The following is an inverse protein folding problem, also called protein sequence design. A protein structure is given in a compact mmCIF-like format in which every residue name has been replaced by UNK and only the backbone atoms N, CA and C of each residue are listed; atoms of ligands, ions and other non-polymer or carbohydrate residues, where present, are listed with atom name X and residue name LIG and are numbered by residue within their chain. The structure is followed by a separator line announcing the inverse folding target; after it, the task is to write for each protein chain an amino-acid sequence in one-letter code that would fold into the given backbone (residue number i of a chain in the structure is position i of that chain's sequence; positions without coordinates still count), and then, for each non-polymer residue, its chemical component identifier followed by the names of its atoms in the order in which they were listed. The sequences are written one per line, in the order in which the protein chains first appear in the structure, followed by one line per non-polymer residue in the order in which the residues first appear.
data_IF_376294053613
#
_entry.id   IF_376294053613
#
_cell.length_a   1.000
_cell.length_b   1.000
_cell.length_c   1.000
_cell.angle_alpha   90.00
_cell.angle_beta   90.00
_cell.angle_gamma   90.00
#
_symmetry.space_group_name_H-M   'P 1'
#
loop_
_entity.id
_entity.type
_entity.pdbx_description
1 polymer ?
#
# COMPACT_ATOMS: atom_id res chain seq x y z
N UNK A 1 -29.83 -3.12 -40.26
CA UNK A 1 -28.85 -1.92 -39.69
C UNK A 1 -27.39 -2.62 -39.69
N UNK A 2 -26.68 -2.61 -40.75
CA UNK A 2 -25.18 -3.27 -40.40
C UNK A 2 -24.71 -1.92 -39.42
N UNK A 3 -24.22 -2.79 -37.82
CA UNK A 3 -24.16 -1.77 -37.17
C UNK A 3 -22.31 -1.70 -37.14
N UNK A 4 -22.08 -0.48 -37.21
CA UNK A 4 -20.30 -0.54 -36.92
C UNK A 4 -19.77 -0.79 -35.88
N UNK A 5 -20.13 -1.80 -35.20
CA UNK A 5 -19.28 -2.28 -34.05
C UNK A 5 -18.72 -3.79 -33.75
N UNK A 6 -17.91 -3.93 -33.71
CA UNK A 6 -17.56 -5.35 -33.26
C UNK A 6 -17.46 -5.63 -31.89
N UNK A 7 -18.01 -6.64 -31.94
CA UNK A 7 -17.86 -7.37 -30.22
C UNK A 7 -17.19 -8.03 -30.04
N UNK A 8 -15.62 -6.90 -29.15
CA UNK A 8 -14.92 -7.74 -28.83
C UNK A 8 -14.68 -7.79 -27.11
N UNK A 9 -14.29 -8.68 -26.67
CA UNK A 9 -14.52 -8.69 -24.78
C UNK A 9 -13.68 -7.76 -24.40
N UNK A 10 -13.46 -6.90 -23.54
CA UNK A 10 -12.79 -6.46 -23.18
C UNK A 10 -12.72 -6.53 -21.83
N UNK A 11 -11.56 -6.38 -21.32
CA UNK A 11 -11.74 -7.03 -19.71
C UNK A 11 -12.08 -5.40 -19.07
N UNK A 12 -12.41 -5.27 -17.44
CA UNK A 12 -12.32 -3.95 -16.78
C UNK A 12 -11.15 -3.42 -16.97
N UNK A 13 -10.02 -3.97 -16.56
CA UNK A 13 -8.46 -3.75 -16.30
C UNK A 13 -7.93 -3.01 -18.00
N UNK A 14 -8.21 -3.23 -19.20
CA UNK A 14 -8.47 -3.23 -20.09
C UNK A 14 -8.75 -1.41 -20.76
N UNK A 15 -10.14 -2.18 -20.47
CA UNK A 15 -10.95 -0.89 -20.47
C UNK A 15 -10.40 0.41 -20.02
N UNK A 16 -10.10 0.25 -18.60
CA UNK A 16 -9.29 1.19 -17.70
C UNK A 16 -7.86 2.25 -18.12
N UNK A 17 -6.99 0.68 -18.71
CA UNK A 17 -5.83 1.16 -19.15
C UNK A 17 -5.88 2.63 -20.79
N UNK A 18 -7.04 1.75 -21.47
CA UNK A 18 -7.23 2.52 -22.82
C UNK A 18 -7.72 4.04 -22.36
N UNK A 19 -8.82 4.14 -21.61
CA UNK A 19 -8.66 4.91 -20.99
C UNK A 19 -8.23 6.39 -19.91
N UNK A 20 -6.71 5.77 -19.45
CA UNK A 20 -5.74 6.32 -18.86
C UNK A 20 -6.57 6.43 -17.53
N UNK A 21 -7.87 5.25 -17.33
CA UNK A 21 -8.23 5.22 -15.68
C UNK A 21 -7.47 4.80 -14.63
N UNK A 22 -6.84 5.35 -14.06
CA UNK A 22 -5.22 4.77 -12.69
C UNK A 22 -4.70 5.81 -12.66
N UNK A 23 -3.40 5.31 -12.35
CA UNK A 23 -2.48 5.87 -12.07
C UNK A 23 -1.34 4.79 -12.00
N UNK A 24 -0.03 4.76 -12.53
CA UNK A 24 1.11 4.10 -12.48
C UNK A 24 0.80 2.71 -13.00
N UNK A 25 0.50 1.84 -12.24
CA UNK A 25 0.16 0.07 -12.18
C UNK A 25 -1.06 -0.12 -12.03
N UNK A 26 -2.06 0.36 -11.54
CA UNK A 26 -3.04 0.42 -10.87
C UNK A 26 -4.23 1.07 -11.47
N UNK A 27 -5.11 0.09 -12.40
CA UNK A 27 -5.76 0.36 -13.33
C UNK A 27 -7.51 -0.17 -13.08
N UNK A 28 -7.93 -0.01 -11.64
CA UNK A 28 -9.38 -0.93 -11.20
C UNK A 28 -10.14 -0.96 -11.90
N UNK A 29 -10.47 0.28 -13.18
CA UNK A 29 -11.48 0.22 -13.97
C UNK A 29 -12.97 1.09 -13.32
N UNK A 30 -14.16 0.35 -14.57
CA UNK A 30 -15.34 0.43 -13.62
C UNK A 30 -15.83 -0.16 -12.40
N UNK A 31 -15.01 -1.28 -11.99
CA UNK A 31 -15.48 -2.27 -11.27
C UNK A 31 -14.61 -2.30 -10.20
N UNK A 32 -14.59 -2.06 -9.01
CA UNK A 32 -13.53 -2.86 -7.96
C UNK A 32 -13.99 -3.54 -6.98
N UNK A 33 -13.39 -4.82 -6.20
CA UNK A 33 -13.43 -5.37 -5.58
C UNK A 33 -13.85 -5.21 -4.00
N UNK A 34 -14.99 -5.17 -3.74
CA UNK A 34 -15.30 -5.10 -2.10
C UNK A 34 -15.77 -5.82 -1.19
N UNK A 35 -15.30 -6.96 -1.53
CA UNK A 35 -15.09 -8.03 -0.25
C UNK A 35 -13.92 -7.73 0.80
N UNK A 36 -12.52 -7.00 0.22
CA UNK A 36 -11.60 -6.84 0.98
C UNK A 36 -10.83 -5.27 0.40
N UNK A 37 -11.65 -4.17 1.04
CA UNK A 37 -11.04 -2.91 0.84
C UNK A 37 -9.69 -2.84 1.10
N UNK A 38 -9.19 -3.44 2.47
CA UNK A 38 -8.19 -3.13 3.13
C UNK A 38 -6.73 -3.39 1.78
N UNK A 39 -7.20 -4.49 1.31
CA UNK A 39 -6.41 -5.02 0.13
C UNK A 39 -6.43 -4.43 -1.05
N UNK A 40 -7.45 -3.42 -1.35
CA UNK A 40 -7.57 -2.89 -2.48
C UNK A 40 -6.58 -0.95 -2.36
N UNK A 41 -6.28 -1.20 -1.14
CA UNK A 41 -5.75 0.35 -0.79
C UNK A 41 -4.34 -0.21 -0.75
N UNK A 42 -4.22 -1.44 0.07
CA UNK A 42 -2.51 -1.70 -0.35
C UNK A 42 -2.01 -1.92 -1.57
N UNK A 43 -3.16 -2.32 -2.31
CA UNK A 43 -2.68 -2.04 -3.72
C UNK A 43 -2.13 -1.01 -4.73
N UNK A 44 -3.44 -0.28 -4.21
CA UNK A 44 -3.07 1.30 -4.90
C UNK A 44 -2.03 1.97 -4.13
N UNK A 45 -1.65 1.31 -3.42
CA UNK A 45 -0.36 2.50 -2.80
C UNK A 45 1.07 1.69 -2.97
N UNK A 46 0.69 0.12 -3.29
CA UNK A 46 2.04 -0.51 -3.94
C UNK A 46 1.96 -0.21 -5.19
N UNK A 47 0.98 -0.11 -6.24
CA UNK A 47 0.80 -0.02 -7.45
C UNK A 47 1.03 1.60 -7.91
N UNK A 48 0.42 2.09 -7.06
CA UNK A 48 0.71 3.62 -7.07
C UNK A 48 2.39 4.47 -6.89
N UNK A 49 3.28 3.65 -6.45
CA UNK A 49 4.65 3.40 -6.64
C UNK A 49 5.62 2.83 -7.83
N UNK A 50 5.31 3.43 -8.97
CA UNK A 50 5.51 2.83 -10.45
C UNK A 50 6.66 3.26 -10.98
N UNK A 51 7.14 2.77 -11.94
CA UNK A 51 8.41 3.06 -12.59
C UNK A 51 7.91 4.27 -13.77
N UNK A 52 7.04 4.68 -13.86
CA UNK A 52 6.48 5.69 -15.13
C UNK A 52 6.13 6.60 -14.46
N UNK A 53 5.96 7.33 -13.21
CA UNK A 53 5.42 8.62 -12.55
C UNK A 53 5.87 8.76 -11.33
N UNK A 54 6.68 9.38 -10.29
CA UNK A 54 6.09 9.87 -9.21
C UNK A 54 5.55 10.51 -8.54
N UNK A 55 4.74 10.54 -7.50
CA UNK A 55 3.91 11.37 -7.29
C UNK A 55 3.16 11.01 -5.84
N UNK A 56 2.34 11.34 -5.00
CA UNK A 56 1.42 11.68 -4.27
C UNK A 56 0.30 10.97 -4.25
N UNK A 57 0.37 9.55 -3.18
CA UNK A 57 -1.49 9.37 -3.50
C UNK A 57 -2.19 9.80 -1.99
N UNK A 58 -3.13 9.88 -2.39
CA UNK A 58 -4.39 10.54 -1.77
C UNK A 58 -5.56 9.59 -1.36
N UNK A 59 -5.75 8.53 -0.61
CA UNK A 59 -6.86 8.01 -0.26
C UNK A 59 -7.94 8.31 0.29
N UNK A 60 -8.90 8.37 0.26
CA UNK A 60 -9.96 9.15 0.82
C UNK A 60 -11.54 7.92 0.94
N UNK A 61 -11.27 7.85 2.71
CA UNK A 61 -12.85 6.82 2.84
C UNK A 61 -13.90 7.64 3.51
N UNK A 62 -15.10 7.17 2.72
CA UNK A 62 -16.51 7.16 3.43
C UNK A 62 -16.94 6.47 4.11
N UNK A 63 -18.29 6.34 5.03
CA UNK A 63 -18.89 5.27 5.28
C UNK A 63 -19.04 4.64 3.82
N UNK A 64 -19.94 5.04 2.85
CA UNK A 64 -20.34 4.82 1.50
C UNK A 64 -19.02 5.28 -0.09
N UNK A 65 -17.76 5.88 0.26
CA UNK A 65 -17.07 5.39 -1.15
C UNK A 65 -16.03 5.52 -0.39
N UNK A 66 -14.94 5.03 -1.45
CA UNK A 66 -13.51 5.16 -1.40
C UNK A 66 -13.14 5.75 -2.81
N UNK A 67 -12.13 6.88 -2.56
CA UNK A 67 -11.50 7.96 -3.60
C UNK A 67 -10.08 7.51 -3.74
N UNK A 68 -9.71 7.79 -4.61
CA UNK A 68 -8.18 7.72 -4.91
C UNK A 68 -7.91 8.57 -5.94
N UNK A 69 -6.58 9.82 -5.55
CA UNK A 69 -6.32 10.69 -5.94
C UNK A 69 -4.99 10.45 -6.15
N UNK A 70 -4.20 10.22 -7.37
CA UNK A 70 -3.11 10.55 -7.73
C UNK A 70 -2.60 11.76 -8.11
N UNK A 71 -1.47 12.45 -7.99
CA UNK A 71 -1.07 13.60 -8.46
C UNK A 71 0.38 13.34 -8.31
N UNK A 72 1.05 13.79 -10.11
CA UNK A 72 2.21 13.42 -10.60
C UNK A 72 3.09 14.37 -9.85
N UNK A 73 4.44 14.17 -9.27
CA UNK A 73 5.32 15.05 -9.00
C UNK A 73 6.49 15.72 -10.35
N UNK A 74 5.93 16.89 -10.27
CA UNK A 74 6.81 16.92 -11.28
C UNK A 74 6.20 17.10 -13.13
N UNK A 75 5.05 16.60 -12.94
CA UNK A 75 4.23 16.11 -14.23
C UNK A 75 2.94 16.80 -14.79
N UNK A 76 2.03 16.55 -15.70
CA UNK A 76 0.78 16.69 -15.48
C UNK A 76 0.10 15.75 -15.59
N UNK A 77 0.31 14.58 -15.13
CA UNK A 77 -0.67 13.41 -15.05
C UNK A 77 -1.24 14.17 -13.86
N UNK A 78 -2.99 13.42 -13.83
CA UNK A 78 -3.61 13.87 -12.07
C UNK A 78 -4.78 12.54 -12.60
N UNK A 79 -5.16 11.59 -11.68
CA UNK A 79 -6.02 11.17 -11.18
C UNK A 79 -6.94 11.12 -10.23
N UNK A 80 -8.13 11.36 -10.05
CA UNK A 80 -9.21 10.90 -9.17
C UNK A 80 -10.44 10.55 -9.13
N UNK A 81 -10.56 9.28 -8.27
CA UNK A 81 -11.31 7.86 -9.35
C UNK A 81 -12.14 7.51 -7.73
N UNK A 82 -13.44 7.70 -7.68
CA UNK A 82 -14.28 7.61 -6.45
C UNK A 82 -15.36 6.25 -7.35
N UNK A 83 -15.15 5.21 -6.23
CA UNK A 83 -15.84 3.96 -6.09
C UNK A 83 -17.43 4.04 -5.24
N UNK A 84 -18.11 3.24 -4.84
CA UNK A 84 -19.06 3.12 -4.47
C UNK A 84 -18.64 1.68 -3.63
N UNK A 85 -18.62 1.75 -2.24
CA UNK A 85 -18.23 0.31 -1.19
C UNK A 85 -18.41 -0.58 -1.45
N UNK A 86 -20.10 -0.49 -2.08
CA UNK A 86 -21.22 -1.57 -1.42
C UNK A 86 -20.86 -2.18 -2.76
N UNK A 87 -21.12 -1.60 -3.60
CA UNK A 87 -21.42 -2.36 -5.78
C UNK A 87 -20.07 -2.36 -6.10
N UNK A 88 -19.29 -1.35 -5.65
CA UNK A 88 -18.03 -1.32 -6.61
C UNK A 88 -18.00 -0.41 -7.33
N UNK A 89 -18.97 -0.01 -7.70
CA UNK A 89 -18.86 0.80 -8.95
C UNK A 89 -18.22 2.01 -9.15
N UNK A 90 -17.68 2.37 -9.81
CA UNK A 90 -17.11 3.66 -10.53
C UNK A 90 -18.54 4.73 -10.30
N UNK A 91 -18.10 5.67 -9.37
CA UNK A 91 -19.46 6.70 -9.52
C UNK A 91 -18.77 7.82 -9.88
N UNK A 92 -17.31 8.38 -9.68
CA UNK A 92 -17.24 9.51 -10.35
C UNK A 92 -15.27 9.67 -10.77
N UNK A 93 -15.01 9.85 -11.82
CA UNK A 93 -13.50 10.06 -12.30
C UNK A 93 -12.96 11.11 -13.34
N UNK A 94 -12.19 11.58 -12.75
CA UNK A 94 -11.26 12.95 -13.74
C UNK A 94 -9.49 12.40 -13.68
N UNK A 95 -9.47 12.16 -15.07
CA UNK A 95 -8.00 11.61 -15.63
C UNK A 95 -7.95 12.73 -16.36
N UNK A 96 -6.18 12.97 -16.12
CA UNK A 96 -5.35 14.17 -16.89
C UNK A 96 -4.16 13.34 -17.39
N UNK A 97 -3.67 13.15 -18.42
CA UNK A 97 -2.31 12.47 -18.69
C UNK A 97 -1.96 13.01 -20.36
N UNK A 98 -0.98 14.44 -20.16
CA UNK A 98 -0.63 14.91 -21.32
C UNK A 98 -1.62 15.66 -22.15
N UNK A 99 -2.15 15.57 -23.09
CA UNK A 99 -3.00 16.35 -23.98
C UNK A 99 -4.21 14.85 -23.73
N UNK A 100 -4.12 14.48 -23.27
CA UNK A 100 -5.63 13.51 -22.69
C UNK A 100 -6.42 13.98 -21.72
N UNK A 101 -7.75 14.00 -21.27
CA UNK A 101 -8.40 14.48 -20.48
C UNK A 101 -9.47 14.02 -20.34
N UNK A 102 -10.33 13.11 -19.51
CA UNK A 102 -11.84 12.80 -19.27
C UNK A 102 -12.09 12.80 -17.86
N UNK A 103 -13.40 12.87 -18.03
CA UNK A 103 -14.20 13.55 -16.80
C UNK A 103 -15.34 12.32 -17.29
N UNK A 104 -15.54 11.69 -16.07
CA UNK A 104 -17.09 11.06 -16.14
C UNK A 104 -18.19 10.64 -14.70
N UNK A 105 -18.99 10.81 -14.39
CA UNK A 105 -20.02 10.74 -13.37
C UNK A 105 -20.80 9.63 -13.85
N UNK A 106 -21.58 8.98 -12.86
CA UNK A 106 -22.45 7.88 -12.93
C UNK A 106 -23.74 8.60 -11.64
N UNK A 107 -24.29 9.36 -13.25
CA UNK A 107 -25.61 9.67 -12.38
C UNK A 107 -27.27 8.60 -11.68
N UNK A 108 -26.74 8.71 -10.60
CA UNK A 108 -27.78 7.39 -10.09
C UNK A 108 -29.18 8.40 -9.79
N UNK A 109 -30.29 7.89 -10.26
CA UNK A 109 -31.40 8.23 -10.15
C UNK A 109 -31.84 7.87 -8.95
N UNK A 110 -31.95 8.04 -7.57
CA UNK A 110 -32.81 7.50 -6.22
C UNK A 110 -34.39 7.87 -6.63
N UNK A 111 -35.20 7.04 -6.89
CA UNK A 111 -35.98 6.93 -6.26
C UNK A 111 -36.41 7.05 -4.30
N UNK A 112 -37.33 7.90 -4.54
CA UNK A 112 -37.73 8.09 -2.96
C UNK A 112 -37.97 6.91 -1.90
N UNK A 113 -38.38 6.08 -2.43
CA UNK A 113 -38.77 4.74 -1.63
C UNK A 113 -37.22 3.69 -1.71
N UNK A 114 -36.74 4.63 -1.79
CA UNK A 114 -34.94 3.72 -1.39
C UNK A 114 -34.65 3.87 -0.17
N UNK A 115 -34.22 2.34 0.31
CA UNK A 115 -33.80 2.81 2.11
C UNK A 115 -32.82 3.55 2.23
N UNK A 116 -33.10 4.43 3.03
CA UNK A 116 -32.50 5.89 3.34
C UNK A 116 -30.68 5.14 4.11
N UNK A 117 -29.53 5.59 3.59
CA UNK A 117 -28.26 5.23 3.29
C UNK A 117 -27.91 5.29 5.50
N UNK A 118 -27.22 4.83 5.45
CA UNK A 118 -26.68 4.11 7.00
C UNK A 118 -26.57 6.25 7.42
N UNK A 119 -26.67 6.26 9.04
CA UNK A 119 -26.92 7.47 9.79
C UNK A 119 -25.49 8.60 9.72
N UNK A 120 -24.60 7.94 9.12
CA UNK A 120 -23.32 8.84 9.21
C UNK A 120 -21.94 8.70 7.86
N UNK A 121 -22.58 8.94 6.85
CA UNK A 121 -21.54 8.78 5.67
C UNK A 121 -20.84 9.90 5.43
N UNK A 122 -20.12 10.78 6.89
CA UNK A 122 -19.66 11.89 6.63
C UNK A 122 -18.22 11.60 7.38
N UNK A 123 -18.18 11.42 8.03
CA UNK A 123 -16.60 11.29 8.61
C UNK A 123 -15.85 10.26 7.47
N UNK A 124 -14.98 10.92 7.21
CA UNK A 124 -14.46 11.34 6.01
C UNK A 124 -12.63 10.82 6.89
N UNK A 125 -12.05 9.36 6.48
CA UNK A 125 -10.19 9.31 6.71
C UNK A 125 -9.81 9.67 5.54
N UNK A 126 -8.61 10.08 5.50
CA UNK A 126 -7.46 10.59 4.45
C UNK A 126 -6.67 10.01 4.76
N UNK A 127 -6.04 9.18 4.06
CA UNK A 127 -4.51 8.60 3.99
C UNK A 127 -3.69 9.54 3.09
N UNK A 128 -2.64 9.96 3.25
CA UNK A 128 -1.78 10.44 2.51
C UNK A 128 -0.43 10.27 2.73
N UNK A 129 -0.01 9.21 0.78
CA UNK A 129 1.40 8.41 0.84
C UNK A 129 2.09 9.08 -0.19
N UNK A 130 3.41 9.50 -0.13
CA UNK A 130 4.41 9.77 -0.76
C UNK A 130 4.92 8.21 -1.19
N UNK A 131 4.76 8.40 -2.88
CA UNK A 131 4.72 7.01 -3.26
C UNK A 131 6.06 7.19 -4.63
N UNK A 132 6.98 8.31 -3.80
CA UNK A 132 8.01 8.57 -4.17
C UNK A 132 9.45 7.71 -4.15
N UNK A 133 9.69 7.69 -2.95
CA UNK A 133 10.56 7.05 -2.16
C UNK A 133 10.72 5.73 -2.38
N UNK A 134 9.99 5.07 -2.94
CA UNK A 134 9.82 3.82 -2.53
C UNK A 134 11.13 2.86 -3.63
N UNK A 135 11.55 3.64 -4.60
CA UNK A 135 12.20 3.22 -5.46
C UNK A 135 13.81 2.94 -4.96
N UNK A 136 14.18 2.79 -4.06
CA UNK A 136 15.12 1.95 -3.65
C UNK A 136 15.71 0.23 -3.80
N UNK A 137 14.07 -0.34 -3.41
CA UNK A 137 14.35 -1.54 -3.53
C UNK A 137 14.33 -2.63 -4.90
N UNK A 138 14.19 -1.77 -6.18
CA UNK A 138 14.22 -2.52 -7.04
C UNK A 138 15.70 -3.02 -7.78
N UNK A 139 16.57 -2.27 -7.44
CA UNK A 139 18.52 -2.96 -7.20
C UNK A 139 18.87 -4.29 -6.76
N UNK A 140 17.62 -4.48 -5.99
CA UNK A 140 17.87 -5.58 -5.59
C UNK A 140 17.53 -6.91 -5.81
N UNK A 141 16.38 -6.47 -6.85
CA UNK A 141 15.94 -7.64 -7.45
C UNK A 141 16.33 -7.74 -8.70
N UNK A 142 16.70 -6.95 -9.35
CA UNK A 142 17.59 -7.03 -10.50
C UNK A 142 18.62 -7.83 -10.41
N UNK A 143 19.58 -8.16 -9.10
CA UNK A 143 20.19 -9.41 -8.72
C UNK A 143 19.73 -10.46 -8.98
N UNK A 144 18.68 -10.72 -8.84
CA UNK A 144 18.32 -12.66 -8.88
C UNK A 144 17.34 -12.44 -9.69
N UNK A 145 16.40 -11.73 -10.78
CA UNK A 145 15.98 -12.06 -12.20
C UNK A 145 17.04 -12.61 -13.06
N UNK A 146 18.34 -12.07 -13.95
CA UNK A 146 19.15 -12.35 -14.26
C UNK A 146 19.61 -14.14 -14.20
N UNK A 147 19.96 -14.71 -12.76
CA UNK A 147 20.25 -15.89 -12.70
C UNK A 147 18.94 -16.86 -12.87
N UNK A 148 17.90 -16.41 -12.59
CA UNK A 148 16.54 -17.43 -13.21
C UNK A 148 16.51 -17.32 -14.90
N UNK A 149 16.31 -16.37 -15.34
CA UNK A 149 17.41 -16.16 -17.05
C UNK A 149 18.50 -16.91 -17.19
N UNK A 150 19.09 -16.96 -16.85
CA UNK A 150 20.49 -17.83 -16.86
C UNK A 150 20.34 -19.28 -17.08
N UNK A 151 19.29 -19.72 -15.84
CA UNK A 151 19.34 -20.91 -15.65
C UNK A 151 18.02 -21.46 -16.66
N UNK A 152 16.63 -20.62 -16.95
CA UNK A 152 16.13 -21.08 -18.11
C UNK A 152 16.71 -21.34 -19.16
N UNK A 153 17.60 -20.47 -19.76
CA UNK A 153 18.57 -20.32 -21.14
C UNK A 153 19.26 -21.22 -21.30
N UNK A 154 19.96 -21.83 -20.66
CA UNK A 154 20.66 -22.78 -20.47
C UNK A 154 20.46 -24.09 -20.53
N UNK A 155 18.97 -24.05 -19.81
CA UNK A 155 18.37 -25.48 -19.85
C UNK A 155 17.89 -25.80 -21.51
N UNK A 156 17.11 -24.65 -22.23
CA UNK A 156 16.80 -24.51 -23.24
C UNK A 156 17.95 -24.94 -24.97
N UNK A 157 18.96 -24.16 -24.78
CA UNK A 157 20.50 -24.50 -25.03
C UNK A 157 20.86 -26.30 -25.50
N UNK A 158 20.43 -26.37 -23.90
CA UNK A 158 20.80 -28.24 -23.46
C UNK A 158 19.81 -29.41 -23.71
N UNK A 159 18.64 -28.66 -23.94
CA UNK A 159 17.27 -29.81 -24.55
C UNK A 159 17.42 -29.74 -25.69
N UNK A 160 17.98 -29.01 -26.34
CA UNK A 160 17.98 -28.73 -28.06
C UNK A 160 19.36 -29.32 -28.63
N UNK A 161 20.45 -29.32 -27.81
CA UNK A 161 21.48 -30.35 -27.98
C UNK A 161 21.39 -31.84 -27.79
N UNK A 162 21.13 -31.99 -26.68
CA UNK A 162 20.37 -33.69 -26.66
C UNK A 162 19.21 -34.27 -27.46
N UNK A 163 18.38 -33.32 -28.23
CA UNK A 163 17.48 -33.62 -28.81
C UNK A 163 18.00 -34.47 -30.38
N UNK A 164 18.86 -34.00 -30.39
CA UNK A 164 19.76 -34.45 -31.72
C UNK A 164 20.62 -35.89 -31.75
N UNK A 165 20.70 -36.36 -30.39
CA UNK A 165 20.90 -37.82 -30.10
C UNK A 165 19.98 -39.02 -30.03
N UNK A 166 20.02 -40.08 -30.61
CA UNK A 166 19.35 -41.04 -30.62
C UNK A 166 18.95 -41.64 -29.70
N UNK A 167 19.17 -41.67 -28.42
CA UNK A 167 19.04 -41.95 -27.45
C UNK A 167 17.63 -41.71 -26.86
N UNK A 168 16.51 -42.30 -26.83
CA UNK A 168 15.22 -42.19 -26.43
C UNK A 168 15.24 -42.32 -24.67
N UNK A 169 16.34 -43.17 -24.26
CA UNK A 169 15.91 -43.03 -22.90
C UNK A 169 16.47 -41.73 -22.12
N UNK A 170 17.70 -41.15 -22.79
CA UNK A 170 18.32 -40.21 -22.22
C UNK A 170 17.43 -38.90 -22.48
N UNK A 171 16.92 -38.73 -23.72
CA UNK A 171 15.72 -37.73 -23.60
C UNK A 171 14.68 -37.87 -22.39
N UNK A 172 14.05 -38.99 -22.30
CA UNK A 172 13.12 -38.83 -20.67
C UNK A 172 13.68 -38.29 -19.61
N UNK A 173 14.60 -38.69 -19.54
CA UNK A 173 15.64 -38.94 -18.22
C UNK A 173 16.04 -37.20 -18.01
N UNK A 174 16.02 -36.42 -19.04
CA UNK A 174 16.58 -35.03 -18.90
C UNK A 174 15.56 -33.85 -18.60
N UNK A 175 14.10 -34.56 -19.29
CA UNK A 175 13.44 -34.12 -19.33
C UNK A 175 12.51 -34.03 -18.00
N UNK A 176 13.08 -34.72 -17.28
CA UNK A 176 12.69 -35.49 -15.67
C UNK A 176 12.96 -34.42 -14.82
N UNK A 177 14.65 -34.27 -15.43
CA UNK A 177 14.99 -33.12 -14.56
C UNK A 177 15.26 -32.11 -14.71
N UNK A 178 14.90 -31.17 -15.85
CA UNK A 178 14.50 -29.68 -16.43
C UNK A 178 13.05 -29.59 -15.67
N UNK A 179 12.33 -30.62 -15.59
CA UNK A 179 10.66 -30.42 -14.81
C UNK A 179 10.90 -30.36 -13.61
N UNK A 180 11.71 -30.89 -12.62
CA UNK A 180 12.03 -31.11 -11.30
C UNK A 180 12.46 -29.45 -11.05
N UNK A 181 13.71 -29.48 -11.65
CA UNK A 181 14.13 -28.28 -11.45
C UNK A 181 13.46 -26.84 -11.43
N UNK A 182 12.50 -26.95 -12.69
CA UNK A 182 11.52 -25.52 -12.99
C UNK A 182 10.45 -25.70 -12.04
N UNK A 183 9.82 -26.89 -11.46
CA UNK A 183 8.85 -27.13 -10.30
C UNK A 183 9.37 -26.57 -9.11
N UNK A 184 10.68 -26.96 -8.43
CA UNK A 184 11.62 -26.67 -7.24
C UNK A 184 11.79 -24.72 -7.53
N UNK A 185 11.72 -24.34 -8.46
CA UNK A 185 12.22 -22.86 -8.27
C UNK A 185 11.04 -22.23 -8.30
N UNK A 186 9.71 -22.48 -9.13
CA UNK A 186 8.33 -21.62 -8.70
C UNK A 186 8.25 -22.12 -7.17
N UNK A 187 8.52 -23.05 -6.73
CA UNK A 187 7.78 -23.10 -4.93
C UNK A 187 8.63 -22.59 -3.99
N UNK A 188 10.00 -21.72 -4.49
CA UNK A 188 11.14 -21.18 -3.91
C UNK A 188 10.52 -19.53 -4.70
N UNK A 189 10.22 -19.48 -5.68
CA UNK A 189 9.70 -18.35 -5.68
C UNK A 189 8.11 -17.60 -5.27
N UNK A 190 7.28 -18.69 -4.99
CA UNK A 190 6.23 -18.57 -4.52
C UNK A 190 6.14 -18.28 -2.96
N UNK A 191 7.14 -19.05 -2.39
CA UNK A 191 7.37 -18.81 -0.97
C UNK A 191 8.14 -17.21 -0.58
N UNK A 192 9.21 -16.94 -1.64
CA UNK A 192 9.57 -15.75 -1.65
C UNK A 192 8.75 -14.50 -1.60
N UNK A 193 7.86 -15.05 -2.45
CA UNK A 193 6.62 -13.66 -2.97
C UNK A 193 5.60 -14.10 -1.72
N UNK A 194 5.12 -14.89 -1.11
CA UNK A 194 4.33 -14.70 0.25
C UNK A 194 5.20 -14.90 1.33
N UNK A 195 6.45 -14.61 1.99
CA UNK A 195 7.12 -14.04 3.35
C UNK A 195 7.40 -12.97 3.13
N UNK A 196 8.33 -12.22 1.90
CA UNK A 196 8.85 -11.66 1.26
C UNK A 196 8.33 -9.93 1.37
N UNK A 197 6.91 -9.58 1.71
CA UNK A 197 6.87 -8.25 1.61
C UNK A 197 6.03 -7.89 3.15
N UNK A 198 6.28 -8.17 4.21
CA UNK A 198 6.37 -7.26 5.19
C UNK A 198 7.12 -5.96 4.73
N UNK A 199 5.94 -4.70 4.61
CA UNK A 199 6.64 -3.50 4.60
C UNK A 199 7.76 -3.02 5.66
N UNK A 200 8.75 -3.02 4.99
CA UNK A 200 10.28 -2.47 5.68
C UNK A 200 10.11 -1.12 5.59
N UNK A 201 9.03 0.04 6.14
CA UNK A 201 9.15 1.74 6.08
C UNK A 201 11.06 1.95 6.04
N UNK A 202 11.55 2.57 5.37
CA UNK A 202 13.00 2.77 5.80
C UNK A 202 13.41 4.12 5.87
N UNK A 203 11.82 4.83 6.40
CA UNK A 203 12.02 5.87 7.74
C UNK A 203 12.03 5.61 8.96
N UNK A 204 11.62 4.19 9.47
CA UNK A 204 12.12 4.15 10.75
C UNK A 204 13.37 4.02 10.87
N UNK A 205 14.14 4.42 11.32
CA UNK A 205 15.49 4.05 11.72
C UNK A 205 15.65 2.94 12.80
N UNK A 206 15.47 1.62 12.03
CA UNK A 206 14.57 0.73 12.56
C UNK A 206 15.40 -0.68 13.48
N UNK A 207 16.09 0.16 14.22
CA UNK A 207 16.66 -0.37 15.48
C UNK A 207 16.42 0.01 16.58
N UNK A 208 16.29 -0.54 17.40
CA UNK A 208 16.19 0.01 18.71
C UNK A 208 17.23 0.60 19.22
N UNK A 209 17.59 1.57 19.59
CA UNK A 209 18.77 2.18 20.67
C UNK A 209 18.39 1.61 22.08
N UNK A 210 19.53 0.71 22.37
CA UNK A 210 19.52 0.84 23.85
C UNK A 210 19.63 1.61 24.90
N UNK A 211 19.47 3.46 24.59
CA UNK A 211 19.60 4.67 25.44
C UNK A 211 19.17 5.39 24.02
N UNK A 212 18.05 6.17 24.78
CA UNK A 212 17.44 7.85 24.00
C UNK A 212 17.74 8.16 24.42
N UNK A 213 17.91 9.64 24.54
CA UNK A 213 18.03 10.83 25.62
C UNK A 213 17.33 12.18 25.13
N UNK A 214 17.29 12.81 25.77
CA UNK A 214 16.76 14.59 25.54
C UNK A 214 15.16 14.31 25.02
N UNK A 215 14.56 12.91 25.18
CA UNK A 215 12.94 12.86 24.24
C UNK A 215 12.04 14.66 25.24
N UNK A 216 11.06 14.81 24.42
CA UNK A 216 10.02 15.35 24.50
C UNK A 216 8.83 14.57 23.96
N UNK A 217 7.73 14.60 24.87
CA UNK A 217 6.39 13.70 24.60
C UNK A 217 5.27 15.09 25.03
N UNK A 218 4.39 14.86 24.04
CA UNK A 218 3.18 16.22 24.61
C UNK A 218 1.89 15.33 24.22
N UNK A 219 0.97 15.44 24.96
CA UNK A 219 0.05 14.67 24.78
C UNK A 219 -1.67 15.63 24.29
N UNK A 220 -2.34 16.32 23.65
CA UNK A 220 -3.49 16.90 23.30
C UNK A 220 -4.65 16.19 23.36
N UNK A 221 -5.48 16.12 24.38
CA UNK A 221 -6.26 15.54 24.48
C UNK A 221 -8.09 16.21 23.54
N UNK A 222 -7.54 17.31 22.81
CA UNK A 222 -8.38 18.01 21.90
C UNK A 222 -9.68 18.89 22.49
N UNK A 223 -9.58 18.81 24.22
CA UNK A 223 -10.18 19.46 24.88
C UNK A 223 -9.80 21.11 25.36
N UNK A 224 -8.51 20.72 25.27
CA UNK A 224 -7.34 22.02 25.49
C UNK A 224 -6.35 21.68 26.61
N UNK A 225 -6.62 20.28 27.06
CA UNK A 225 -6.32 19.72 28.17
C UNK A 225 -4.88 19.36 27.36
N UNK A 226 -3.52 19.65 27.97
CA UNK A 226 -2.32 19.62 27.01
C UNK A 226 -1.19 18.89 28.36
N UNK A 227 -0.46 17.82 27.99
CA UNK A 227 0.13 17.12 29.03
C UNK A 227 1.87 17.56 27.96
N UNK A 228 2.69 17.68 29.17
CA UNK A 228 3.83 17.88 27.88
C UNK A 228 5.02 16.74 29.39
N UNK A 229 6.11 16.11 28.97
CA UNK A 229 7.50 15.71 29.55
C UNK A 229 8.26 15.77 29.01
N UNK A 230 9.08 16.90 29.56
CA UNK A 230 10.49 16.86 28.72
C UNK A 230 11.53 16.35 29.10
N UNK A 231 12.83 16.43 28.94
CA UNK A 231 13.86 16.28 28.81
C UNK A 231 14.17 14.57 30.06
N UNK A 232 13.61 13.45 29.13
CA UNK A 232 13.57 12.23 29.61
C UNK A 232 14.06 10.97 28.63
N UNK A 233 14.57 9.82 29.21
CA UNK A 233 15.43 9.09 28.55
C UNK A 233 14.68 7.74 28.49
N UNK A 234 14.82 6.99 27.29
CA UNK A 234 14.09 5.81 27.49
C UNK A 234 15.65 4.87 27.47
N UNK A 235 15.43 3.48 27.39
CA UNK A 235 16.56 2.70 28.07
C UNK A 235 16.18 1.19 28.06
N UNK A 236 17.31 0.35 27.49
CA UNK A 236 16.90 -1.32 27.81
C UNK A 236 16.21 -1.38 26.57
N UNK A 237 16.57 -0.99 25.42
CA UNK A 237 15.55 -1.38 23.62
C UNK A 237 14.39 -0.90 23.91
N UNK A 238 13.66 -0.21 24.80
CA UNK A 238 12.11 0.03 24.94
C UNK A 238 12.62 1.52 24.52
N UNK A 239 12.88 1.89 23.13
CA UNK A 239 13.02 2.98 22.88
C UNK A 239 12.26 3.33 21.58
N UNK A 240 10.84 2.45 21.65
CA UNK A 240 9.84 3.42 20.85
C UNK A 240 8.93 4.38 20.73
N UNK A 241 8.38 4.71 19.51
CA UNK A 241 6.91 6.01 20.61
C UNK A 241 6.30 5.22 21.22
N UNK A 242 5.34 4.20 21.21
CA UNK A 242 4.83 3.14 22.30
C UNK A 242 5.27 3.27 23.21
N UNK A 243 6.74 2.98 23.64
CA UNK A 243 7.57 3.02 24.88
C UNK A 243 7.71 3.89 25.67
N UNK A 244 7.46 5.95 24.71
CA UNK A 244 7.19 6.40 25.67
C UNK A 244 6.21 6.90 26.11
N UNK A 245 5.04 6.47 25.18
CA UNK A 245 3.98 6.90 25.83
C UNK A 245 3.27 5.80 27.11
N UNK A 246 3.88 4.56 27.34
CA UNK A 246 3.67 3.94 27.90
C UNK A 246 4.47 3.93 29.15
N UNK A 247 5.42 4.93 29.25
CA UNK A 247 5.83 5.35 30.29
C UNK A 247 5.34 6.29 31.37
N UNK A 248 4.25 6.79 30.74
CA UNK A 248 3.94 8.33 31.80
C UNK A 248 2.43 7.97 31.13
N UNK A 249 1.44 7.44 30.56
CA UNK A 249 0.65 7.17 30.15
C UNK A 249 -0.04 5.80 30.70
N UNK A 250 -1.53 5.63 30.93
CA UNK A 250 -2.19 4.11 31.27
C UNK A 250 -2.84 4.14 29.21
N UNK A 251 -2.29 3.11 28.86
CA UNK A 251 -2.80 2.83 27.50
C UNK A 251 -3.94 1.73 27.28
N UNK A 252 -4.51 2.23 26.61
CA UNK A 252 -4.88 0.81 25.40
C UNK A 252 -5.20 0.98 23.92
N UNK A 253 -5.46 -0.53 23.70
CA UNK A 253 -4.23 -0.44 21.91
C UNK A 253 -5.13 -1.67 21.54
N UNK A 254 -5.37 -1.77 19.98
CA UNK A 254 -5.61 -3.06 19.68
C UNK A 254 -3.76 -2.98 18.73
N UNK A 255 -3.79 -4.81 18.66
CA UNK A 255 -2.67 -5.05 18.00
C UNK A 255 -3.16 -5.83 16.57
N UNK A 256 -2.77 -5.11 15.39
CA UNK A 256 -3.31 -6.10 14.28
C UNK A 256 -2.33 -7.04 13.83
N UNK A 257 -1.22 -7.00 14.20
CA UNK A 257 -0.02 -7.65 13.28
C UNK A 257 1.02 -6.92 12.79
N UNK A 258 0.27 -5.71 12.67
CA UNK A 258 1.46 -4.94 11.17
C UNK A 258 1.26 -3.39 12.15
N UNK A 259 0.93 -3.63 13.07
CA UNK A 259 0.97 -2.00 14.18
C UNK A 259 0.26 -2.26 15.58
N UNK A 260 0.27 -1.72 16.08
CA UNK A 260 -0.50 -0.90 17.03
C UNK A 260 -1.22 0.03 17.06
N UNK A 261 -2.44 0.07 17.21
CA UNK A 261 -3.43 1.20 17.44
C UNK A 261 -3.41 1.76 18.56
N UNK A 262 -3.16 3.04 19.12
CA UNK A 262 -3.36 3.54 20.11
C UNK A 262 -5.11 3.89 20.16
N UNK A 263 -5.73 3.11 21.37
CA UNK A 263 -7.61 3.60 21.37
C UNK A 263 -7.63 4.26 22.60
N UNK A 264 -6.80 4.68 23.30
CA UNK A 264 -7.02 5.07 24.74
C UNK A 264 -5.74 5.64 25.25
N UNK A 265 -5.77 6.61 25.91
CA UNK A 265 -4.48 7.20 26.58
C UNK A 265 -5.15 8.04 27.80
N UNK A 266 -5.09 7.42 29.25
CA UNK A 266 -5.63 8.04 30.19
C UNK A 266 -6.72 8.29 31.06
N UNK A 267 -7.33 6.98 30.40
CA UNK A 267 -9.01 7.25 30.17
C UNK A 267 -9.70 7.51 29.09
N UNK A 268 -9.12 8.37 28.39
CA UNK A 268 -9.77 8.95 27.30
C UNK A 268 -9.88 8.12 25.89
N UNK A 269 -10.86 7.52 25.47
CA UNK A 269 -11.02 7.07 24.29
C UNK A 269 -11.41 7.60 23.28
N UNK A 270 -10.82 7.57 22.06
CA UNK A 270 -11.00 7.97 20.76
C UNK A 270 -9.45 7.52 19.74
N UNK A 271 -9.92 8.80 18.54
CA UNK A 271 -8.79 8.12 17.23
C UNK A 271 -7.72 8.79 17.39
N UNK A 272 -6.83 8.21 17.94
CA UNK A 272 -5.33 8.81 18.51
C UNK A 272 -4.24 8.50 17.35
N UNK A 273 -3.79 10.03 17.14
CA UNK A 273 -2.70 10.47 16.00
C UNK A 273 -1.51 10.90 16.63
N UNK A 274 -0.22 10.28 15.65
CA UNK A 274 1.21 10.49 16.13
C UNK A 274 1.81 10.97 15.59
N UNK A 275 2.39 12.16 16.03
CA UNK A 275 3.59 12.90 14.74
C UNK A 275 4.84 12.46 15.70
N UNK A 276 6.25 12.90 15.04
CA UNK A 276 7.83 12.62 15.50
C UNK A 276 8.31 13.77 14.93
N UNK A 277 8.67 14.58 15.45
CA UNK A 277 9.51 16.12 15.04
C UNK A 277 8.53 16.92 13.48
N UNK A 278 7.04 16.64 14.69
CA UNK A 278 6.28 17.44 13.16
C UNK A 278 6.04 16.93 12.03
N UNK A 279 6.54 15.36 11.89
CA UNK A 279 5.81 14.61 10.69
C UNK A 279 5.14 13.23 11.11
N UNK A 280 3.96 13.04 10.82
CA UNK A 280 3.09 11.35 10.88
C UNK A 280 4.02 10.30 10.08
N UNK A 281 3.71 9.60 11.03
CA UNK A 281 4.89 8.44 10.40
C UNK A 281 3.42 7.51 9.55
N UNK A 282 4.09 6.57 8.79
CA UNK A 282 3.72 5.85 8.09
C UNK A 282 2.83 4.37 8.62
N UNK A 283 3.53 4.31 9.62
CA UNK A 283 3.49 2.72 10.70
C UNK A 283 2.78 3.25 12.20
N UNK A 284 2.91 2.22 12.46
CA UNK A 284 2.15 1.83 13.96
C UNK A 284 3.36 2.75 15.20
N UNK A 285 3.04 2.64 15.88
CA UNK A 285 4.06 3.86 16.96
C UNK A 285 5.01 2.37 17.70
N UNK A 286 4.64 1.43 17.43
CA UNK A 286 5.38 0.00 17.96
C UNK A 286 6.96 0.26 17.25
N UNK A 287 6.69 0.45 16.12
CA UNK A 287 7.68 0.25 15.33
C UNK A 287 8.17 1.84 14.86
N UNK A 288 8.22 2.91 14.95
CA UNK A 288 8.93 3.95 15.16
C UNK A 288 10.04 3.84 16.16
N UNK A 289 11.04 4.34 16.51
CA UNK A 289 12.26 4.25 17.11
C UNK A 289 12.46 5.47 17.15
N UNK A 290 12.79 6.01 18.32
CA UNK A 290 13.05 7.00 18.42
C UNK A 290 14.66 7.60 18.53
N UNK A 291 15.09 8.61 17.91
CA UNK A 291 16.53 9.47 18.41
C UNK A 291 16.41 10.50 19.44
N UNK A 292 17.97 10.87 20.04
CA UNK A 292 18.25 11.94 20.73
C UNK A 292 17.86 13.20 20.21
N UNK A 293 17.12 13.56 21.51
CA UNK A 293 16.28 15.02 21.32
C UNK A 293 14.92 14.92 20.44
N UNK A 294 14.41 13.91 20.01
CA UNK A 294 13.34 13.57 19.58
C UNK A 294 11.86 14.55 20.06
N UNK A 295 10.89 15.02 19.66
CA UNK A 295 9.92 15.16 19.78
C UNK A 295 8.44 14.52 19.53
N UNK A 296 8.07 13.94 20.39
CA UNK A 296 6.22 12.92 20.06
C UNK A 296 5.24 13.97 20.75
N UNK A 297 4.22 13.99 19.61
CA UNK A 297 2.86 14.42 19.91
C UNK A 297 2.18 13.78 19.58
N UNK A 298 1.21 13.51 20.46
CA UNK A 298 -0.61 12.88 20.65
C UNK A 298 -1.30 13.47 20.57
N UNK A 299 -1.77 13.08 19.03
CA UNK A 299 -3.37 14.53 19.06
C UNK A 299 -4.51 13.46 19.21
N UNK A 300 -5.70 13.91 19.70
CA UNK A 300 -7.51 13.23 19.62
C UNK A 300 -7.67 14.23 18.66
N UNK A 301 -8.09 12.88 17.25
CA UNK A 301 -9.28 13.33 16.68
C UNK A 301 -10.22 12.96 16.45
#
# INVERSE_FOLDING_TARGET
MNTNFTLCNISNSEAALNLHMGFNNFSSGFLIPTDNLTRLKEKAILEGSGENANGFLIIEETGLTIKFIFIETGGENFSAITYDKITGLLMWIKAISGNFSLEMELLLSYQESDPIPPPDPYTKTIYITDVSEKKVKSELENFTIPFILLGCGAAASFSLLVWKKDNKRLKYLLTGIIGAICFSSLLVYNYWLTTGVASIDETSEDTPLEVVEDITLIVDFGDGNIKEWDDFTLREGKTSVLDALDKYCDIKYDDYGWGILVTEIDGVEGDWIYEVNGEQPGHGADRHYLRDGDTIEWILV
#
